data_IF_056129471356
#
_entry.id   IF_056129471356
#
_cell.length_a   1.000
_cell.length_b   1.000
_cell.length_c   1.000
_cell.angle_alpha   90.00
_cell.angle_beta   90.00
_cell.angle_gamma   90.00
#
_symmetry.space_group_name_H-M   'P 1'
#
loop_
_entity.id
_entity.type
_entity.pdbx_description
1 polymer ?
#
# COMPACT_ATOMS: atom_id res chain seq x y z
N UNK A 1 -11.74 -16.98 -4.49
CA UNK A 1 -10.93 -17.22 -6.18
C UNK A 1 -10.84 -15.50 -6.52
N UNK A 2 -9.49 -14.89 -6.67
CA UNK A 2 -9.59 -13.43 -7.28
C UNK A 2 -9.42 -13.52 -8.57
N UNK A 3 -10.10 -12.66 -8.98
CA UNK A 3 -10.13 -12.34 -10.49
C UNK A 3 -8.66 -11.58 -10.81
N UNK A 4 -8.21 -10.65 -10.46
CA UNK A 4 -6.82 -9.39 -10.27
C UNK A 4 -5.77 -10.03 -9.24
N UNK A 5 -4.75 -10.05 -9.16
CA UNK A 5 -3.86 -10.21 -8.41
C UNK A 5 -2.95 -9.03 -8.64
N UNK A 6 -2.46 -7.79 -7.28
CA UNK A 6 -1.48 -6.92 -7.97
C UNK A 6 -0.47 -6.93 -7.13
N UNK A 7 0.65 -6.88 -7.41
CA UNK A 7 1.79 -6.90 -6.45
C UNK A 7 2.68 -5.64 -6.81
N UNK A 8 3.29 -4.64 -5.54
CA UNK A 8 4.02 -3.45 -5.95
C UNK A 8 3.99 -2.76 -4.64
N UNK A 9 3.85 -1.64 -5.08
CA UNK A 9 4.37 -0.53 -3.85
C UNK A 9 3.47 0.22 -3.77
N UNK A 10 2.86 0.44 -2.05
CA UNK A 10 2.05 1.40 -1.55
C UNK A 10 3.04 2.66 -1.79
N UNK A 11 2.08 3.86 -2.29
CA UNK A 11 2.48 5.54 -1.73
C UNK A 11 2.07 5.90 -1.94
N UNK A 12 2.48 7.23 -1.05
CA UNK A 12 1.92 8.38 -0.54
C UNK A 12 1.99 9.63 -1.36
N UNK A 13 1.26 10.24 -2.41
CA UNK A 13 1.11 11.53 -3.65
C UNK A 13 0.42 12.55 -2.37
N UNK A 14 1.48 13.35 -2.19
CA UNK A 14 1.84 14.82 -1.28
C UNK A 14 1.09 15.69 -2.93
N UNK A 15 -0.11 15.95 -2.54
CA UNK A 15 -0.87 17.03 -3.12
C UNK A 15 -0.77 18.39 -2.53
N UNK A 16 -0.67 19.73 -3.65
CA UNK A 16 -0.46 20.82 -3.22
C UNK A 16 -2.20 21.15 -2.51
N UNK A 17 -2.60 21.19 -1.33
CA UNK A 17 -3.70 22.13 -0.65
C UNK A 17 -4.15 23.48 -0.54
N UNK A 18 -3.09 24.41 -1.16
CA UNK A 18 -2.68 25.59 -0.55
C UNK A 18 -1.85 26.03 0.47
N UNK A 19 -1.47 27.08 1.00
CA UNK A 19 -0.52 27.60 2.03
C UNK A 19 -1.28 27.66 3.47
N UNK A 20 0.07 27.37 4.07
CA UNK A 20 -0.32 27.45 5.77
C UNK A 20 -0.27 29.05 5.98
N UNK A 21 -0.78 29.47 7.48
CA UNK A 21 -0.78 30.95 7.92
C UNK A 21 0.71 31.68 8.01
N UNK A 22 1.84 30.38 8.33
CA UNK A 22 3.20 31.24 7.92
C UNK A 22 3.55 31.01 6.58
N UNK A 23 2.69 30.77 5.14
CA UNK A 23 3.34 31.06 3.93
C UNK A 23 4.07 29.59 3.33
N UNK A 24 3.94 28.70 4.64
CA UNK A 24 4.25 27.15 3.55
C UNK A 24 3.74 26.23 3.15
N UNK A 25 3.76 25.75 1.83
CA UNK A 25 3.22 24.67 1.26
C UNK A 25 2.29 23.55 2.56
N UNK A 26 0.94 23.78 1.79
CA UNK A 26 0.44 22.55 2.65
C UNK A 26 -0.01 21.27 1.53
N UNK A 27 0.52 20.28 2.07
CA UNK A 27 0.29 18.77 1.37
C UNK A 27 -1.16 18.53 1.93
N UNK A 28 -1.60 18.02 0.99
CA UNK A 28 -2.69 16.63 1.25
C UNK A 28 -1.64 15.27 1.04
N UNK A 29 -2.49 14.31 2.09
CA UNK A 29 -1.44 12.97 1.90
C UNK A 29 -2.84 11.72 1.17
N UNK A 30 -2.49 11.94 0.05
CA UNK A 30 -3.22 11.18 -1.06
C UNK A 30 -3.10 9.63 -0.89
N UNK A 31 -3.86 8.57 -1.15
CA UNK A 31 -2.99 6.92 -1.57
C UNK A 31 -2.48 6.91 -2.51
N UNK A 32 -1.57 6.58 -3.25
CA UNK A 32 -0.75 6.45 -4.52
C UNK A 32 -0.01 5.03 -5.28
N UNK A 33 0.13 4.60 -6.03
CA UNK A 33 1.01 3.59 -6.44
C UNK A 33 0.11 2.99 -7.44
N UNK A 34 0.74 3.04 -8.45
CA UNK A 34 0.40 2.15 -9.76
C UNK A 34 -0.76 0.71 -9.69
N UNK A 35 0.10 -0.23 -8.88
CA UNK A 35 -0.19 -1.15 -8.63
C UNK A 35 -1.49 -1.39 -8.13
N UNK A 36 -1.50 -0.96 -7.02
CA UNK A 36 -2.72 -0.33 -5.94
C UNK A 36 -4.02 0.66 -6.64
N UNK A 37 -3.82 1.46 -7.44
CA UNK A 37 -4.83 1.92 -8.16
C UNK A 37 -5.34 1.47 -8.96
N UNK A 38 -4.48 0.24 -9.50
CA UNK A 38 -5.23 -0.61 -10.27
C UNK A 38 -6.25 -1.05 -10.23
N UNK A 39 -5.80 -2.15 -8.98
CA UNK A 39 -6.66 -2.79 -8.01
C UNK A 39 -8.13 -2.41 -7.25
N UNK A 40 -7.68 -1.04 -7.00
CA UNK A 40 -8.45 -0.09 -6.66
C UNK A 40 -9.94 0.21 -7.76
N UNK A 41 -9.46 0.53 -8.36
CA UNK A 41 -9.73 0.98 -10.13
C UNK A 41 -10.79 -0.40 -10.57
N UNK A 42 -10.34 -1.54 -10.43
CA UNK A 42 -10.85 -2.91 -10.70
C UNK A 42 -12.11 -3.04 -10.06
N UNK A 43 -11.56 -3.12 -8.56
CA UNK A 43 -12.32 -3.19 -7.54
C UNK A 43 -13.83 -2.40 -7.26
N UNK A 44 -13.61 -1.46 -8.22
CA UNK A 44 -14.75 -0.56 -8.29
C UNK A 44 -15.44 -0.77 -9.17
N UNK A 45 -15.18 -1.61 -10.46
CA UNK A 45 -16.06 -2.08 -11.72
C UNK A 45 -16.73 -3.23 -10.84
N UNK A 46 -16.21 -3.88 -9.57
CA UNK A 46 -16.96 -4.97 -9.60
C UNK A 46 -16.11 -6.31 -9.41
N UNK A 47 -14.96 -6.23 -9.81
CA UNK A 47 -13.84 -7.19 -10.16
C UNK A 47 -13.48 -7.70 -8.82
N UNK A 48 -13.66 -8.97 -8.33
CA UNK A 48 -12.64 -9.57 -7.35
C UNK A 48 -11.17 -9.44 -7.18
N UNK A 49 -10.55 -8.14 -6.62
CA UNK A 49 -9.75 -7.91 -6.65
C UNK A 49 -8.58 -8.12 -5.27
N UNK A 50 -6.88 -8.30 -5.34
CA UNK A 50 -6.11 -8.37 -3.87
C UNK A 50 -5.05 -7.57 -4.61
N UNK A 51 -4.45 -6.86 -3.65
CA UNK A 51 -3.21 -6.71 -3.51
C UNK A 51 -2.43 -6.71 -2.71
N UNK A 52 -1.20 -7.04 -3.31
CA UNK A 52 0.36 -7.86 -2.44
C UNK A 52 1.00 -6.66 -2.39
N UNK A 53 1.50 -6.32 -1.24
CA UNK A 53 3.02 -5.43 -0.57
C UNK A 53 2.99 -5.15 0.43
N UNK A 54 3.79 -3.98 1.02
CA UNK A 54 4.75 -3.85 2.09
C UNK A 54 4.70 -2.49 2.29
N UNK A 55 4.20 -1.98 3.67
CA UNK A 55 4.53 -0.71 4.09
C UNK A 55 5.13 -0.20 5.53
N UNK A 56 5.72 0.88 5.83
CA UNK A 56 5.92 0.79 7.08
C UNK A 56 5.47 1.16 8.11
N UNK A 57 5.96 0.69 9.36
CA UNK A 57 5.10 0.50 10.81
C UNK A 57 5.19 2.79 11.07
N UNK A 58 5.29 3.19 10.30
CA UNK A 58 4.86 4.51 10.54
C UNK A 58 3.48 5.25 10.31
N UNK A 59 3.34 6.72 10.65
CA UNK A 59 2.48 7.23 10.34
C UNK A 59 1.97 7.08 9.29
N UNK A 60 2.83 7.18 7.52
CA UNK A 60 2.21 7.24 6.48
C UNK A 60 1.75 5.62 6.52
N UNK A 61 2.35 4.22 7.03
CA UNK A 61 2.04 3.06 6.66
C UNK A 61 0.75 2.95 7.48
N UNK A 62 0.86 3.40 9.08
CA UNK A 62 -0.26 2.90 9.52
C UNK A 62 -1.71 3.63 8.99
N UNK A 63 -1.64 4.78 8.32
CA UNK A 63 -3.01 5.69 7.72
C UNK A 63 -3.69 4.63 6.30
N UNK A 64 -2.60 3.91 6.05
CA UNK A 64 -3.04 2.86 5.00
C UNK A 64 -3.46 1.60 4.88
N UNK A 65 -1.94 1.06 6.17
CA UNK A 65 -2.70 -0.31 6.24
C UNK A 65 -3.74 -1.12 7.55
N UNK A 66 -4.61 0.39 8.03
CA UNK A 66 -5.69 -0.02 8.39
C UNK A 66 -6.65 0.68 7.69
N UNK A 67 -6.81 1.82 6.63
CA UNK A 67 -7.69 2.10 6.06
C UNK A 67 -8.23 0.78 5.21
N UNK A 68 -9.11 0.32 5.49
CA UNK A 68 -10.05 0.22 4.53
C UNK A 68 -9.82 0.54 3.25
N UNK A 69 -9.15 0.21 2.10
CA UNK A 69 -9.43 0.42 0.93
C UNK A 69 -10.61 0.74 0.43
N UNK A 70 -10.95 2.19 0.48
CA UNK A 70 -12.56 2.52 0.79
C UNK A 70 -12.89 2.64 -0.71
N UNK A 71 -12.66 1.48 -1.10
CA UNK A 71 -12.95 1.09 -2.64
C UNK A 71 -13.40 -0.38 -3.00
N UNK A 72 -13.10 -1.35 -2.39
CA UNK A 72 -13.46 -2.69 -1.82
C UNK A 72 -12.07 -3.59 -2.11
N UNK A 73 -11.02 -3.26 -2.23
CA UNK A 73 -9.39 -3.82 -2.44
C UNK A 73 -9.37 -4.88 -0.96
N UNK A 74 -9.32 -5.69 -1.07
CA UNK A 74 -8.61 -6.61 -0.19
C UNK A 74 -6.77 -6.11 -0.17
N UNK A 75 -6.25 -6.22 0.94
CA UNK A 75 -4.98 -5.91 1.23
C UNK A 75 -4.27 -7.17 1.89
N UNK A 76 -3.22 -7.62 1.16
CA UNK A 76 -2.44 -8.30 1.97
C UNK A 76 -0.76 -7.74 2.17
N UNK A 77 -0.72 -7.16 3.22
CA UNK A 77 0.18 -6.38 3.86
C UNK A 77 0.81 -7.02 4.42
N UNK A 78 2.46 -7.11 4.49
CA UNK A 78 2.93 -6.88 5.52
C UNK A 78 3.53 -5.63 6.21
N UNK A 79 4.40 -5.42 7.42
CA UNK A 79 4.86 -4.18 8.02
C UNK A 79 6.02 -4.35 8.44
N UNK A 80 6.98 -3.47 8.11
CA UNK A 80 8.40 -3.36 8.06
C UNK A 80 8.35 -2.72 8.98
N UNK A 81 9.13 -3.25 10.26
CA UNK A 81 9.21 -2.76 11.34
C UNK A 81 10.99 -1.68 11.71
N UNK A 82 11.75 -2.16 10.82
CA UNK A 82 13.19 -1.83 11.22
C UNK A 82 13.21 -1.08 9.49
N UNK A 83 14.06 0.05 9.72
CA UNK A 83 14.32 0.80 8.79
C UNK A 83 16.06 0.57 8.73
N UNK A 84 16.96 -0.17 7.62
CA UNK A 84 18.11 -0.47 7.09
C UNK A 84 18.59 0.37 5.64
N UNK A 85 19.50 0.54 5.42
CA UNK A 85 19.73 0.68 4.28
C UNK A 85 19.90 -0.40 3.59
N UNK A 86 20.28 -1.65 3.75
CA UNK A 86 19.89 -3.19 3.38
C UNK A 86 18.48 -3.75 3.28
N UNK A 87 16.99 -2.99 3.54
CA UNK A 87 15.73 -3.06 3.56
C UNK A 87 15.35 -2.63 2.25
N UNK A 88 15.57 -3.48 1.26
CA UNK A 88 14.64 -3.86 -0.15
C UNK A 88 13.02 -4.23 0.14
N UNK A 89 12.15 -3.15 -0.38
CA UNK A 89 10.97 -3.78 -0.28
C UNK A 89 10.13 -5.11 -1.25
N UNK A 90 10.66 -4.99 -2.45
CA UNK A 90 11.02 -6.08 -3.16
C UNK A 90 11.12 -7.26 -2.44
N UNK A 91 12.50 -7.48 -2.19
CA UNK A 91 12.43 -8.71 -1.33
C UNK A 91 11.95 -8.91 0.50
N UNK A 92 11.25 -8.06 0.54
CA UNK A 92 10.95 -8.32 2.07
C UNK A 92 9.49 -8.68 1.50
N UNK A 93 8.44 -8.11 0.44
CA UNK A 93 7.41 -8.90 -0.24
C UNK A 93 7.54 -9.94 -0.52
N UNK A 94 8.59 -10.41 -1.16
CA UNK A 94 9.15 -11.84 -1.82
C UNK A 94 9.27 -12.76 -0.44
N UNK A 95 10.01 -12.60 0.79
CA UNK A 95 9.81 -13.36 2.01
C UNK A 95 9.17 -13.29 2.99
N UNK A 96 7.64 -12.52 2.47
CA UNK A 96 6.34 -12.44 2.94
C UNK A 96 5.69 -13.63 2.61
N UNK A 97 5.93 -13.53 1.19
CA UNK A 97 4.70 -14.29 0.32
C UNK A 97 5.32 -15.85 0.45
N UNK A 98 6.71 -16.07 0.46
CA UNK A 98 7.11 -17.44 0.76
C UNK A 98 6.54 -17.72 2.29
N UNK A 99 7.19 -17.11 3.34
CA UNK A 99 6.24 -17.04 4.38
C UNK A 99 5.23 -17.98 4.73
N UNK A 100 4.48 -17.37 3.67
CA UNK A 100 2.82 -17.46 3.48
C UNK A 100 2.81 -19.10 3.27
N UNK A 101 3.04 -19.14 1.77
CA UNK A 101 3.40 -20.07 1.20
C UNK A 101 3.55 -21.19 1.94
N UNK A 102 4.67 -21.61 2.39
CA UNK A 102 5.38 -22.59 3.40
C UNK A 102 4.81 -23.06 4.84
N UNK A 103 3.76 -22.09 5.17
CA UNK A 103 2.50 -22.04 6.31
C UNK A 103 1.12 -23.06 5.50
N UNK A 104 1.24 -22.95 4.64
CA UNK A 104 -0.11 -23.41 4.02
C UNK A 104 -0.10 -24.75 3.36
N UNK A 105 1.18 -25.53 3.43
CA UNK A 105 1.27 -26.83 3.50
C UNK A 105 1.60 -27.76 4.63
#
# INVERSE_FOLDING_TARGET
MWNLVSLGELLVDFTPMGMSTAGNPVFERNPGGGPTNLACAAAKLGVRTAFIGQVGDDTFGRAFAFADVSDGCFFFAGKIRNYSVDINTTTNIYKTIKKWYTKAG
#
